data_IF_060284192014
#
_entry.id   IF_060284192014
#
_cell.length_a   1.000
_cell.length_b   1.000
_cell.length_c   1.000
_cell.angle_alpha   90.00
_cell.angle_beta   90.00
_cell.angle_gamma   90.00
#
_symmetry.space_group_name_H-M   'P 1'
#
loop_
_entity.id
_entity.type
_entity.pdbx_description
1 polymer ?
#
# COMPACT_ATOMS: atom_id res chain seq x y z
N UNK A 1 -2.71 10.06 -39.24
CA UNK A 1 -0.95 9.61 -38.81
C UNK A 1 -1.49 7.99 -38.39
N UNK A 2 -0.75 7.20 -38.45
CA UNK A 2 -0.88 5.70 -36.98
C UNK A 2 -0.11 5.24 -36.94
N UNK A 3 -0.09 5.91 -35.39
CA UNK A 3 1.00 5.75 -34.44
C UNK A 3 1.03 4.55 -34.29
N UNK A 4 2.08 3.81 -34.90
CA UNK A 4 2.89 2.59 -34.95
C UNK A 4 3.70 2.06 -33.81
N UNK A 5 3.32 1.82 -32.57
CA UNK A 5 4.00 1.88 -31.02
C UNK A 5 4.62 0.76 -31.72
N UNK A 6 6.55 0.61 -30.97
CA UNK A 6 6.94 -0.37 -31.72
C UNK A 6 7.07 -1.14 -30.53
N UNK A 7 6.70 -2.70 -31.00
CA UNK A 7 6.41 -3.46 -30.16
C UNK A 7 7.65 -4.37 -29.57
N UNK A 8 9.03 -3.99 -29.79
CA UNK A 8 9.68 -4.07 -28.98
C UNK A 8 10.31 -3.21 -27.85
N UNK A 9 9.29 -2.42 -28.01
CA UNK A 9 9.95 -1.17 -26.99
C UNK A 9 8.26 -1.40 -25.98
N UNK A 10 7.34 -2.12 -25.90
CA UNK A 10 6.72 -2.69 -25.42
C UNK A 10 6.96 -3.81 -24.74
N UNK A 11 7.08 -4.58 -25.47
CA UNK A 11 8.21 -6.11 -24.80
C UNK A 11 9.08 -5.58 -23.70
N UNK A 12 9.89 -4.64 -23.93
CA UNK A 12 11.06 -4.25 -23.29
C UNK A 12 10.58 -3.68 -21.79
N UNK A 13 9.78 -2.48 -21.96
CA UNK A 13 8.79 -1.87 -20.56
C UNK A 13 7.88 -3.21 -19.69
N UNK A 14 7.63 -4.45 -20.48
CA UNK A 14 6.39 -5.38 -19.74
C UNK A 14 7.93 -5.90 -19.02
N UNK A 15 8.70 -6.94 -19.84
CA UNK A 15 9.52 -7.00 -18.71
C UNK A 15 10.58 -6.48 -17.68
N UNK A 16 10.83 -5.06 -17.99
CA UNK A 16 11.01 -4.53 -16.57
C UNK A 16 9.94 -3.96 -15.65
N UNK A 17 8.60 -3.97 -15.79
CA UNK A 17 7.59 -4.40 -14.99
C UNK A 17 7.43 -5.26 -14.14
N UNK A 18 7.08 -6.71 -14.63
CA UNK A 18 7.46 -7.83 -14.07
C UNK A 18 8.73 -8.08 -13.42
N UNK A 19 9.89 -7.65 -13.83
CA UNK A 19 11.47 -7.52 -12.55
C UNK A 19 10.84 -6.93 -11.52
N UNK A 20 10.51 -5.29 -11.43
CA UNK A 20 10.29 -4.83 -10.79
C UNK A 20 8.77 -5.30 -10.07
N UNK A 21 8.16 -6.10 -10.19
CA UNK A 21 7.41 -6.94 -9.85
C UNK A 21 7.72 -8.04 -8.60
N UNK A 22 8.90 -8.46 -9.36
CA UNK A 22 9.60 -9.85 -8.43
C UNK A 22 10.14 -9.41 -7.73
N UNK A 23 10.93 -7.53 -7.50
CA UNK A 23 11.54 -7.11 -7.07
C UNK A 23 11.08 -7.08 -5.79
N UNK A 24 9.70 -6.17 -5.75
CA UNK A 24 8.79 -5.97 -4.95
C UNK A 24 8.17 -7.09 -3.88
N UNK A 25 7.89 -8.09 -4.50
CA UNK A 25 7.65 -9.48 -3.86
C UNK A 25 8.81 -9.77 -2.81
N UNK A 26 10.06 -10.02 -3.50
CA UNK A 26 11.15 -10.54 -3.01
C UNK A 26 11.05 -9.03 -1.89
N UNK A 27 11.49 -7.88 -1.39
CA UNK A 27 11.44 -7.17 -0.50
C UNK A 27 10.60 -7.07 0.72
N UNK A 28 9.09 -7.32 0.31
CA UNK A 28 8.21 -7.80 1.21
C UNK A 28 8.38 -8.86 2.02
N UNK A 29 8.40 -10.12 1.02
CA UNK A 29 8.78 -11.12 1.59
C UNK A 29 9.67 -11.60 2.44
N UNK A 30 11.01 -11.53 2.10
CA UNK A 30 12.14 -11.32 2.56
C UNK A 30 12.91 -10.51 4.20
N UNK A 31 12.37 -8.71 3.93
CA UNK A 31 13.07 -8.27 4.15
C UNK A 31 11.91 -7.58 4.91
N UNK A 32 10.84 -7.37 4.90
CA UNK A 32 9.59 -6.62 5.54
C UNK A 32 9.61 -5.36 4.87
N UNK A 33 9.76 -5.14 4.22
CA UNK A 33 10.18 -4.01 3.28
C UNK A 33 8.90 -3.52 2.16
N UNK A 34 8.48 -2.28 2.91
CA UNK A 34 7.05 -1.87 1.96
C UNK A 34 7.81 -0.95 1.36
N UNK A 35 7.36 -0.60 -0.12
CA UNK A 35 7.40 0.45 -0.52
C UNK A 35 6.93 2.34 -0.13
N UNK A 36 6.89 3.13 0.26
CA UNK A 36 6.15 4.17 0.86
C UNK A 36 6.93 5.34 0.45
N UNK A 37 6.71 5.89 -0.61
CA UNK A 37 7.15 7.26 -1.38
C UNK A 37 6.20 8.36 -1.12
N UNK A 38 6.47 9.41 -0.67
CA UNK A 38 5.84 11.12 -0.56
C UNK A 38 4.40 10.54 -0.23
N UNK A 39 4.35 9.76 0.68
CA UNK A 39 2.71 9.42 1.55
C UNK A 39 1.92 8.38 0.19
N UNK A 40 2.81 8.14 -0.40
CA UNK A 40 2.57 6.80 -1.47
C UNK A 40 2.44 5.76 -1.20
N UNK A 41 1.41 4.64 -0.32
CA UNK A 41 1.74 3.57 0.21
C UNK A 41 1.78 2.61 -1.19
N UNK A 42 2.33 1.00 -1.08
CA UNK A 42 2.52 0.14 -1.63
C UNK A 42 1.16 -0.38 -2.23
N UNK A 43 0.38 -0.22 -1.86
CA UNK A 43 -1.16 -0.63 -2.77
C UNK A 43 -1.59 0.04 -3.90
N UNK A 44 -1.16 1.88 -3.72
CA UNK A 44 -1.08 2.38 -4.97
C UNK A 44 -0.14 1.96 -5.92
N UNK A 45 1.08 1.85 -5.29
CA UNK A 45 2.39 1.83 -6.60
C UNK A 45 1.92 0.28 -7.10
N UNK A 46 1.25 -1.21 -6.42
CA UNK A 46 1.34 -2.07 -7.05
C UNK A 46 -0.54 -1.74 -7.81
N UNK A 47 -1.52 -1.13 -7.84
CA UNK A 47 -2.54 -0.80 -8.36
C UNK A 47 -1.88 0.01 -9.67
N UNK A 48 -1.03 0.85 -9.82
CA UNK A 48 -0.51 1.45 -11.01
C UNK A 48 -0.07 0.63 -11.76
N UNK A 49 1.43 -0.19 -10.89
CA UNK A 49 2.06 -0.70 -12.35
C UNK A 49 0.79 -2.13 -12.50
N UNK A 50 -0.05 -2.64 -12.31
CA UNK A 50 -0.73 -3.55 -12.81
C UNK A 50 -1.90 -3.25 -13.67
N UNK A 51 -1.82 -1.53 -13.68
CA UNK A 51 -2.90 -0.68 -14.94
C UNK A 51 -2.05 -0.65 -16.00
N UNK A 52 -0.79 -0.16 -15.66
CA UNK A 52 0.65 -0.35 -16.39
C UNK A 52 0.41 -1.86 -17.49
N UNK A 53 0.68 -2.08 -16.74
CA UNK A 53 1.00 -3.83 -16.74
C UNK A 53 -0.18 -4.54 -17.99
N UNK A 54 -1.04 -4.22 -17.83
CA UNK A 54 -2.39 -4.36 -18.59
C UNK A 54 -2.51 -3.67 -19.63
N UNK A 55 -2.24 -1.96 -19.95
CA UNK A 55 -2.39 -1.47 -20.85
C UNK A 55 -1.21 -1.78 -22.36
N UNK A 56 -0.20 -2.66 -21.39
CA UNK A 56 1.15 -2.77 -22.53
C UNK A 56 0.26 -3.94 -22.98
N UNK A 57 0.02 -5.18 -22.33
CA UNK A 57 -0.65 -6.33 -23.09
C UNK A 57 -1.83 -5.88 -24.21
N UNK A 58 -2.48 -5.55 -23.24
CA UNK A 58 -3.52 -4.97 -24.28
C UNK A 58 -2.95 -4.33 -25.50
N UNK A 59 -2.19 -3.17 -25.55
CA UNK A 59 -1.67 -3.12 -26.94
C UNK A 59 -1.11 -3.68 -27.51
N UNK A 60 -0.08 -5.00 -27.18
CA UNK A 60 0.39 -5.85 -27.53
C UNK A 60 -0.46 -6.80 -28.54
N UNK A 61 -1.79 -7.16 -27.91
CA UNK A 61 -2.59 -7.98 -28.60
C UNK A 61 -3.23 -7.51 -29.53
N UNK A 62 -3.43 -6.24 -29.58
CA UNK A 62 -4.53 -5.43 -30.78
C UNK A 62 -3.03 -5.03 -31.60
N UNK A 63 -1.80 -5.21 -31.53
CA UNK A 63 -1.13 -4.69 -32.66
C UNK A 63 -0.77 -6.11 -33.47
N UNK A 64 -1.49 -7.23 -32.94
CA UNK A 64 -1.07 -8.74 -33.68
C UNK A 64 -2.54 -8.79 -34.32
N UNK A 65 -3.48 -8.48 -33.54
CA UNK A 65 -4.98 -8.57 -34.54
C UNK A 65 -5.32 -7.77 -35.32
N UNK A 66 -5.44 -8.56 -36.14
CA UNK A 66 -6.34 -7.59 -37.53
C UNK A 66 -7.98 -7.54 -37.70
N UNK A 67 -8.48 -8.40 -36.68
CA UNK A 67 -10.07 -9.03 -36.54
C UNK A 67 -10.52 -7.62 -36.31
N UNK A 68 -11.27 -6.33 -36.76
CA UNK A 68 -11.95 -5.42 -35.71
C UNK A 68 -12.57 -6.01 -34.42
N UNK A 69 -13.49 -7.00 -34.51
CA UNK A 69 -14.35 -7.41 -32.98
C UNK A 69 -13.57 -7.75 -31.99
N UNK A 70 -12.59 -8.59 -32.41
CA UNK A 70 -11.24 -9.65 -31.07
C UNK A 70 -10.37 -8.01 -30.44
N UNK A 71 -10.22 -6.74 -31.48
CA UNK A 71 -10.18 -5.65 -30.78
C UNK A 71 -10.84 -4.88 -29.54
N UNK A 72 -12.27 -4.81 -29.90
CA UNK A 72 -13.22 -4.33 -29.29
C UNK A 72 -13.56 -5.04 -27.75
N UNK A 73 -13.52 -6.89 -27.76
CA UNK A 73 -13.39 -7.54 -26.98
C UNK A 73 -12.41 -7.26 -26.13
N UNK A 74 -11.23 -7.24 -26.39
CA UNK A 74 -10.25 -7.41 -25.94
C UNK A 74 -9.87 -6.21 -24.94
N UNK A 75 -10.23 -4.65 -25.43
CA UNK A 75 -10.15 -3.30 -25.07
C UNK A 75 -11.83 -3.54 -24.11
N UNK A 76 -12.56 -4.14 -24.04
CA UNK A 76 -13.89 -4.00 -23.33
C UNK A 76 -13.31 -5.11 -21.91
N UNK A 77 -12.54 -5.79 -22.16
CA UNK A 77 -11.92 -6.89 -21.02
C UNK A 77 -11.33 -5.74 -20.16
N UNK A 78 -10.28 -5.19 -20.85
CA UNK A 78 -8.85 -5.00 -20.22
C UNK A 78 -9.66 -3.72 -19.49
N UNK A 79 -10.90 -2.89 -20.23
CA UNK A 79 -11.30 -2.03 -19.20
C UNK A 79 -12.07 -2.73 -18.20
N UNK A 80 -12.63 -3.02 -18.08
CA UNK A 80 -13.81 -4.15 -17.60
C UNK A 80 -12.68 -4.38 -16.07
N UNK A 81 -11.18 -4.84 -16.36
CA UNK A 81 -10.59 -5.40 -15.13
C UNK A 81 -10.10 -3.95 -14.43
N UNK A 82 -9.47 -3.48 -15.23
CA UNK A 82 -9.18 -1.88 -14.40
C UNK A 82 -10.23 -1.24 -13.42
N UNK A 83 -11.78 -1.13 -14.07
CA UNK A 83 -12.36 -0.95 -13.59
C UNK A 83 -12.25 -1.37 -11.98
N UNK A 84 -12.48 -2.70 -12.16
CA UNK A 84 -12.06 -4.00 -10.93
C UNK A 84 -11.39 -3.61 -10.30
N UNK A 85 -9.81 -3.27 -10.88
CA UNK A 85 -8.60 -3.36 -10.00
C UNK A 85 -8.98 -1.49 -8.88
N UNK A 86 -9.58 -0.80 -9.82
CA UNK A 86 -10.20 0.91 -9.39
C UNK A 86 -10.77 0.06 -8.00
N UNK A 87 -11.79 -1.03 -8.13
CA UNK A 87 -12.78 -0.87 -6.99
C UNK A 87 -12.48 -1.42 -5.80
N UNK A 88 -11.70 -1.96 -6.01
CA UNK A 88 -10.94 -3.33 -4.98
C UNK A 88 -9.97 -2.28 -4.34
N UNK A 89 -9.17 -1.75 -4.72
CA UNK A 89 -8.48 -0.11 -4.42
C UNK A 89 -9.28 0.95 -3.31
N UNK A 90 -10.64 1.04 -3.72
CA UNK A 90 -11.21 1.98 -3.53
C UNK A 90 -12.03 1.59 -2.18
N UNK A 91 -12.07 -0.13 -2.10
CA UNK A 91 -12.52 -0.74 -1.02
C UNK A 91 -11.03 -0.85 0.23
N UNK A 92 -10.08 -1.41 0.01
CA UNK A 92 -8.99 -1.43 0.97
C UNK A 92 -8.47 -0.03 1.25
N UNK A 93 -8.23 1.15 0.46
CA UNK A 93 -7.23 2.23 0.50
C UNK A 93 -8.37 3.15 1.50
N UNK A 94 -9.74 3.59 1.24
CA UNK A 94 -10.02 4.55 1.16
C UNK A 94 -10.36 5.35 2.45
N UNK A 95 -9.67 4.14 3.91
CA UNK A 95 -9.93 4.38 4.81
C UNK A 95 -8.34 4.87 5.84
N UNK A 96 -7.36 4.04 5.06
CA UNK A 96 -5.65 4.49 5.47
C UNK A 96 -5.80 5.94 5.79
N UNK A 97 -4.80 5.88 7.35
CA UNK A 97 -3.87 7.23 7.20
C UNK A 97 -2.63 6.91 8.17
N UNK A 98 -2.09 7.58 7.69
CA UNK A 98 -0.65 7.29 8.19
C UNK A 98 0.24 8.47 8.94
N UNK A 99 0.58 8.24 10.39
CA UNK A 99 1.48 8.88 11.77
C UNK A 99 2.59 8.69 11.87
N UNK A 100 3.45 9.93 11.74
CA UNK A 100 4.67 9.60 11.53
C UNK A 100 5.17 10.15 13.31
N UNK A 101 5.56 9.64 14.01
CA UNK A 101 6.22 9.77 15.31
C UNK A 101 7.78 9.80 15.50
N UNK A 102 8.62 10.56 15.74
CA UNK A 102 10.35 10.70 15.73
C UNK A 102 10.46 10.36 17.03
N UNK A 103 11.92 9.33 17.25
CA UNK A 103 12.12 9.02 18.24
C UNK A 103 12.94 10.18 19.11
N UNK A 104 13.70 10.40 20.19
CA UNK A 104 14.20 11.68 20.87
C UNK A 104 15.32 11.87 20.59
N UNK A 105 15.79 10.58 19.88
CA UNK A 105 17.73 11.22 19.21
C UNK A 105 17.25 11.02 17.97
N UNK A 106 16.18 10.84 17.04
CA UNK A 106 16.20 11.25 15.79
C UNK A 106 16.28 9.88 14.96
N UNK A 107 16.82 8.71 15.49
CA UNK A 107 17.53 7.54 15.04
C UNK A 107 16.08 6.31 14.01
N UNK A 108 15.84 6.56 15.31
CA UNK A 108 14.33 6.05 14.79
C UNK A 108 12.83 6.63 14.49
N UNK A 109 11.86 6.47 13.55
CA UNK A 109 10.73 7.54 12.87
C UNK A 109 9.65 6.01 13.29
N UNK A 110 8.70 6.09 13.92
CA UNK A 110 7.49 5.30 13.93
C UNK A 110 6.68 5.73 12.78
N UNK A 111 6.46 5.01 11.98
CA UNK A 111 4.85 4.62 10.94
C UNK A 111 3.95 3.69 11.60
N UNK A 112 2.72 4.43 12.01
CA UNK A 112 1.34 4.28 12.10
C UNK A 112 0.38 4.13 11.46
N UNK A 113 0.10 3.04 10.36
CA UNK A 113 -0.95 2.97 9.37
C UNK A 113 -2.14 2.63 10.40
N UNK A 114 -3.07 3.23 10.18
CA UNK A 114 -4.11 3.33 10.64
C UNK A 114 -5.44 3.38 9.40
N UNK A 115 -6.20 1.89 9.86
CA UNK A 115 -7.23 1.35 8.85
C UNK A 115 -8.59 1.40 9.69
N UNK A 116 -9.65 1.46 8.68
CA UNK A 116 -10.76 1.04 9.13
C UNK A 116 -11.68 0.45 7.77
N UNK A 117 -12.71 -0.97 8.27
CA UNK A 117 -13.13 -1.60 7.45
C UNK A 117 -14.35 -2.33 7.84
N UNK A 118 -15.94 -1.52 7.73
CA UNK A 118 -16.66 -2.40 8.14
C UNK A 118 -17.04 -2.12 9.69
N UNK A 119 -16.76 -2.55 10.35
CA UNK A 119 -16.97 -3.11 11.99
C UNK A 119 -15.63 -3.31 12.37
N UNK A 120 -14.23 -3.68 11.42
CA UNK A 120 -13.15 -3.98 12.16
C UNK A 120 -12.24 -2.54 11.94
N UNK A 121 -11.69 -2.19 13.13
CA UNK A 121 -10.46 -1.14 12.76
C UNK A 121 -9.19 -1.63 13.59
N UNK A 122 -7.87 -1.58 13.04
CA UNK A 122 -6.86 -1.51 13.10
C UNK A 122 -5.94 -0.71 12.67
N UNK A 123 -4.40 -1.21 13.43
CA UNK A 123 -3.51 -0.32 13.01
C UNK A 123 -2.18 -0.86 13.44
N UNK A 124 -1.18 -0.85 11.83
CA UNK A 124 -0.38 -1.54 11.65
C UNK A 124 1.21 -0.78 11.85
N UNK A 125 2.19 -1.35 12.67
CA UNK A 125 3.44 -0.51 13.28
C UNK A 125 4.78 -0.74 12.43
N UNK A 126 5.03 0.10 11.82
CA UNK A 126 6.49 0.07 10.79
C UNK A 126 7.40 1.38 11.34
N UNK A 127 8.34 0.60 10.95
CA UNK A 127 9.71 1.42 11.33
C UNK A 127 9.86 2.70 9.63
N UNK A 128 10.05 3.86 9.80
CA UNK A 128 10.44 4.40 8.45
C UNK A 128 11.92 4.01 7.96
N UNK A 129 12.18 3.61 6.93
CA UNK A 129 13.47 2.99 6.64
C UNK A 129 13.55 4.29 5.01
N UNK A 130 14.74 5.18 5.58
CA UNK A 130 14.62 6.26 4.50
C UNK A 130 13.79 7.08 4.06
N UNK A 131 13.85 7.11 2.26
CA UNK A 131 12.95 8.07 1.86
C UNK A 131 11.67 7.19 1.28
N UNK A 132 12.15 6.52 1.00
CA UNK A 132 11.54 5.13 0.42
C UNK A 132 11.17 3.88 0.67
N UNK A 133 10.99 3.70 1.80
CA UNK A 133 10.76 2.54 2.78
C UNK A 133 10.16 2.10 3.72
N UNK A 134 9.24 1.81 4.82
CA UNK A 134 9.21 1.45 5.48
C UNK A 134 9.02 -0.34 5.59
N UNK A 135 9.44 -0.66 7.17
CA UNK A 135 10.03 -1.81 7.34
C UNK A 135 8.47 -2.53 8.36
N UNK A 136 8.20 -3.49 8.09
CA UNK A 136 7.15 -3.76 9.01
C UNK A 136 7.96 -4.61 10.29
N UNK A 137 7.32 -4.21 11.96
CA UNK A 137 7.04 -4.36 13.07
C UNK A 137 6.85 -5.74 13.58
N UNK A 138 5.96 -6.21 12.69
CA UNK A 138 4.97 -7.30 13.41
C UNK A 138 4.12 -7.21 14.52
N UNK A 139 4.27 -5.90 14.17
CA UNK A 139 3.08 -5.46 15.36
C UNK A 139 1.81 -4.71 15.06
N UNK A 140 0.50 -4.73 15.54
CA UNK A 140 -0.54 -4.86 15.36
C UNK A 140 -1.31 -4.41 16.53
N UNK A 141 -2.16 -3.07 16.41
CA UNK A 141 -3.42 -3.16 17.44
C UNK A 141 -4.35 -3.06 16.22
N UNK A 142 -5.80 -3.89 17.33
CA UNK A 142 -6.88 -3.83 16.33
C UNK A 142 -8.52 -3.22 17.46
N UNK A 143 -8.98 -2.51 17.07
CA UNK A 143 -9.64 -1.66 17.67
C UNK A 143 -11.79 -2.30 17.53
N UNK A 144 -12.69 -1.82 18.06
CA UNK A 144 -13.99 -2.33 18.02
C UNK A 144 -14.66 -1.45 16.83
N UNK A 145 -15.95 -1.54 16.08
CA UNK A 145 -16.80 -0.80 15.65
C UNK A 145 -16.07 0.37 14.73
N UNK A 146 -14.75 -0.48 14.06
CA UNK A 146 -14.50 0.26 13.02
C UNK A 146 -13.62 2.00 13.68
N UNK A 147 -13.46 1.62 14.66
CA UNK A 147 -12.64 2.96 15.96
C UNK A 147 -10.92 3.09 15.30
N UNK A 148 -10.66 4.74 15.04
CA UNK A 148 -9.56 5.02 14.73
C UNK A 148 -8.88 5.93 15.88
N UNK A 149 -8.77 5.61 16.51
CA UNK A 149 -7.68 5.89 17.94
C UNK A 149 -6.80 7.27 17.26
N UNK A 150 -5.96 7.20 16.43
CA UNK A 150 -4.89 7.85 16.16
C UNK A 150 -5.88 8.90 14.97
N UNK A 151 -6.70 8.84 14.04
CA UNK A 151 -7.41 9.71 13.65
C UNK A 151 -8.50 10.85 14.50
N UNK A 152 -8.92 10.12 15.61
CA UNK A 152 -9.71 11.17 16.38
C UNK A 152 -8.62 11.84 17.74
N UNK A 153 -7.05 11.49 17.51
CA UNK A 153 -6.21 12.03 18.90
C UNK A 153 -6.88 11.34 19.80
N UNK A 154 -7.62 10.44 19.73
CA UNK A 154 -7.81 9.78 20.99
C UNK A 154 -6.30 8.53 21.81
N UNK A 155 -5.37 8.46 21.95
CA UNK A 155 -4.18 8.30 22.11
C UNK A 155 -3.12 9.01 23.08
N UNK A 156 -2.46 8.24 23.35
CA UNK A 156 -1.03 9.14 24.46
C UNK A 156 0.46 8.06 24.32
N UNK A 157 1.27 8.82 23.41
CA UNK A 157 2.17 8.20 22.79
C UNK A 157 3.57 8.72 23.98
N UNK A 158 4.02 7.33 24.13
CA UNK A 158 5.58 7.95 25.00
C UNK A 158 6.39 7.40 24.82
N UNK A 159 7.79 7.39 24.32
CA UNK A 159 8.97 6.99 24.23
C UNK A 159 9.26 6.45 25.63
N UNK A 160 9.59 5.45 25.60
CA UNK A 160 10.58 4.84 27.23
C UNK A 160 12.10 4.48 26.60
N UNK A 161 12.50 4.62 25.96
CA UNK A 161 13.21 4.63 25.46
C UNK A 161 13.75 4.78 23.43
N UNK A 162 15.14 4.76 22.78
CA UNK A 162 14.99 5.05 21.48
C UNK A 162 14.99 3.92 20.80
N UNK A 163 14.53 2.53 21.14
CA UNK A 163 13.62 1.40 20.54
C UNK A 163 12.87 0.62 20.70
N UNK A 164 12.02 1.60 21.51
CA UNK A 164 10.68 1.37 22.27
C UNK A 164 9.37 2.67 22.70
N UNK A 165 8.13 2.09 22.52
CA UNK A 165 7.30 3.30 22.41
C UNK A 165 5.90 2.74 23.28
N UNK A 166 5.93 3.38 23.87
CA UNK A 166 4.32 3.16 24.93
C UNK A 166 3.36 3.78 23.90
N UNK A 167 2.50 3.02 23.58
CA UNK A 167 0.82 3.50 23.25
C UNK A 167 -0.35 3.55 23.91
N UNK A 168 -0.79 4.47 24.50
CA UNK A 168 -2.02 4.18 24.77
C UNK A 168 -3.18 4.68 23.87
N UNK A 169 -4.45 3.91 24.01
CA UNK A 169 -5.26 4.30 22.62
C UNK A 169 -6.88 3.49 23.13
N UNK A 170 -7.63 4.54 22.23
CA UNK A 170 -8.85 4.43 22.58
C UNK A 170 -9.81 3.16 22.08
N UNK A 171 -10.11 2.24 22.14
CA UNK A 171 -10.58 1.08 21.81
C UNK A 171 -11.83 0.73 20.92
N UNK A 172 -12.66 1.47 21.54
CA UNK A 172 -14.10 2.02 20.12
C UNK A 172 -15.46 2.55 21.19
N UNK A 173 -15.78 2.15 22.65
CA UNK A 173 -16.62 2.04 23.06
C UNK A 173 -16.07 3.33 24.21
N UNK A 174 -16.99 4.68 25.26
CA UNK A 174 -16.75 5.41 25.76
C UNK A 174 -15.56 4.35 27.25
N UNK A 175 -14.75 5.53 27.32
CA UNK A 175 -13.64 4.81 28.44
C UNK A 175 -12.90 3.62 28.06
N UNK A 176 -12.92 3.17 27.32
CA UNK A 176 -12.02 1.94 27.19
C UNK A 176 -10.50 2.14 26.55
N UNK A 177 -9.39 2.39 27.20
CA UNK A 177 -8.37 2.30 26.91
C UNK A 177 -7.43 0.81 27.00
N UNK A 178 -6.81 0.66 25.70
CA UNK A 178 -5.62 -0.36 25.88
C UNK A 178 -4.16 0.40 26.05
N UNK A 179 -3.62 -0.62 26.29
CA UNK A 179 -2.00 -0.55 25.97
C UNK A 179 -1.30 -0.88 25.40
N UNK A 180 -0.37 -0.98 24.36
CA UNK A 180 0.73 -1.53 24.10
C UNK A 180 1.92 -1.17 23.94
N UNK A 181 2.82 -1.91 23.61
CA UNK A 181 4.27 -1.71 23.60
C UNK A 181 4.79 -1.77 22.42
N UNK A 182 5.19 -0.88 21.61
CA UNK A 182 5.91 -1.58 20.44
C UNK A 182 7.38 -1.16 19.85
N UNK A 183 8.10 -2.37 20.16
CA UNK A 183 9.46 -2.46 19.82
C UNK A 183 9.82 -2.28 18.60
N UNK A 184 11.11 -1.87 18.49
CA UNK A 184 12.11 -1.61 17.44
C UNK A 184 13.38 -2.66 17.21
N UNK A 185 13.36 -3.73 16.47
CA UNK A 185 14.06 -4.62 16.03
C UNK A 185 15.40 -4.34 15.80
#
# INVERSE_FOLDING_TARGET
MKICINNKKLKFALIVFILFRILEFKLNEKFDLYIMVLGINQLIIDLLLDILIIIIVDRLILNYTTKKIIKYIVNFLAVTFILFLLFINLMGNSSKSYFYFKSPNKSHTLVIEEDSFLLGGWSNFYERKGILFIRDLKQQIITDDGYKPFSCNDYKLKWLDNNSVEIIYGFGSEDIHKKEIIKFD
#
